data_IF_646258544047
#
_entry.id   IF_646258544047
#
_cell.length_a   1.000
_cell.length_b   1.000
_cell.length_c   1.000
_cell.angle_alpha   90.00
_cell.angle_beta   90.00
_cell.angle_gamma   90.00
#
_symmetry.space_group_name_H-M   'P 1'
#
loop_
_entity.id
_entity.type
_entity.pdbx_description
1 polymer ?
#
# COMPACT_ATOMS: atom_id res chain seq x y z
N UNK A 1 -68.17 -75.14 76.44
CA UNK A 1 -68.72 -74.97 75.18
C UNK A 1 -67.31 -74.26 74.27
N UNK A 2 -66.28 -74.86 73.83
CA UNK A 2 -65.39 -74.27 73.15
C UNK A 2 -65.61 -73.34 72.00
N UNK A 3 -64.92 -71.77 71.93
CA UNK A 3 -65.07 -71.28 70.67
C UNK A 3 -64.08 -71.35 70.26
N UNK A 4 -63.69 -72.33 69.15
CA UNK A 4 -62.77 -72.46 67.89
C UNK A 4 -61.87 -71.37 67.29
N UNK A 5 -61.33 -70.56 67.18
CA UNK A 5 -60.93 -69.33 67.06
C UNK A 5 -60.72 -69.26 65.27
N UNK A 6 -61.12 -68.23 64.85
CA UNK A 6 -61.90 -68.35 63.60
C UNK A 6 -60.19 -68.16 62.34
N UNK A 7 -59.60 -69.73 62.48
CA UNK A 7 -58.41 -69.88 61.44
C UNK A 7 -58.48 -69.25 60.37
N UNK A 8 -59.67 -68.80 59.95
CA UNK A 8 -59.44 -68.24 58.46
C UNK A 8 -59.56 -66.40 58.40
N UNK A 9 -60.14 -65.91 59.95
CA UNK A 9 -59.87 -64.34 59.98
C UNK A 9 -58.26 -64.10 59.83
N UNK A 10 -57.80 -65.49 60.62
CA UNK A 10 -56.24 -64.61 60.61
C UNK A 10 -55.45 -64.82 59.32
N UNK A 11 -55.70 -65.60 58.59
CA UNK A 11 -55.52 -65.86 57.00
C UNK A 11 -55.62 -64.93 56.24
N UNK A 12 -56.94 -64.42 56.36
CA UNK A 12 -57.40 -63.30 55.45
C UNK A 12 -56.82 -62.13 56.64
N UNK A 13 -56.47 -62.19 57.44
CA UNK A 13 -55.56 -60.00 57.89
C UNK A 13 -54.32 -60.08 57.14
N UNK A 14 -53.77 -61.58 57.40
CA UNK A 14 -52.25 -61.89 56.88
C UNK A 14 -51.72 -61.29 55.28
N UNK A 15 -53.15 -61.96 54.35
CA UNK A 15 -53.47 -61.54 53.25
C UNK A 15 -53.53 -60.41 52.94
N UNK A 16 -54.14 -59.35 54.11
CA UNK A 16 -54.83 -58.33 53.58
C UNK A 16 -53.30 -57.14 54.21
N UNK A 17 -52.76 -58.01 54.76
CA UNK A 17 -51.08 -57.07 55.24
C UNK A 17 -50.24 -56.96 54.27
N UNK A 18 -50.33 -58.22 53.56
CA UNK A 18 -49.28 -58.70 52.74
C UNK A 18 -49.86 -57.83 51.14
N UNK A 19 -51.24 -57.34 50.70
CA UNK A 19 -51.71 -56.78 49.78
C UNK A 19 -51.57 -55.28 49.93
N UNK A 20 -51.52 -54.89 51.30
CA UNK A 20 -51.73 -53.35 51.74
C UNK A 20 -49.61 -53.11 51.44
N UNK A 21 -48.88 -54.02 52.08
CA UNK A 21 -47.72 -53.69 51.77
C UNK A 21 -47.03 -54.03 50.42
N UNK A 22 -47.77 -54.83 49.65
CA UNK A 22 -47.24 -54.41 47.64
C UNK A 22 -47.85 -53.39 46.98
N UNK A 23 -48.83 -52.88 47.77
CA UNK A 23 -49.47 -51.93 47.44
C UNK A 23 -48.42 -50.57 47.74
N UNK A 24 -48.15 -50.10 49.09
CA UNK A 24 -47.42 -49.66 49.16
C UNK A 24 -45.86 -49.41 48.88
N UNK A 25 -45.61 -50.21 48.03
CA UNK A 25 -44.33 -50.70 47.65
C UNK A 25 -44.25 -49.74 46.15
N UNK A 26 -45.54 -50.23 45.50
CA UNK A 26 -46.02 -50.12 44.29
C UNK A 26 -46.27 -48.53 44.10
N UNK A 27 -46.64 -48.21 45.08
CA UNK A 27 -46.74 -46.56 45.24
C UNK A 27 -45.46 -45.85 45.36
N UNK A 28 -44.54 -46.34 46.45
CA UNK A 28 -43.25 -46.14 46.57
C UNK A 28 -42.60 -46.22 44.97
N UNK A 29 -42.33 -47.05 44.32
CA UNK A 29 -41.68 -47.18 42.97
C UNK A 29 -42.45 -46.33 42.04
N UNK A 30 -43.74 -46.38 42.34
CA UNK A 30 -44.03 -44.89 40.81
C UNK A 30 -43.80 -43.46 41.63
N UNK A 31 -44.01 -42.80 42.51
CA UNK A 31 -43.00 -41.73 43.13
C UNK A 31 -41.96 -41.35 42.73
N UNK A 32 -41.18 -42.63 42.77
CA UNK A 32 -38.97 -42.72 42.72
C UNK A 32 -39.52 -42.52 41.03
N UNK A 33 -40.20 -43.12 40.32
CA UNK A 33 -39.97 -42.91 38.79
C UNK A 33 -40.35 -42.09 38.55
N UNK A 34 -41.66 -41.18 39.04
CA UNK A 34 -41.94 -40.04 38.85
C UNK A 34 -40.88 -38.85 38.72
N UNK A 35 -40.31 -38.98 40.21
CA UNK A 35 -39.24 -37.97 40.52
C UNK A 35 -38.01 -38.43 40.02
N UNK A 36 -37.71 -39.78 39.33
CA UNK A 36 -36.65 -39.36 38.21
C UNK A 36 -36.81 -38.94 37.04
N UNK A 37 -38.25 -39.15 36.47
CA UNK A 37 -38.75 -38.51 35.24
C UNK A 37 -38.54 -36.66 35.07
N UNK A 38 -39.01 -36.35 36.46
CA UNK A 38 -38.78 -34.95 36.30
C UNK A 38 -37.36 -34.52 36.52
N UNK A 39 -36.69 -35.24 37.01
CA UNK A 39 -35.19 -34.98 37.17
C UNK A 39 -34.38 -35.43 35.99
N UNK A 40 -34.94 -36.16 34.91
CA UNK A 40 -34.50 -36.53 33.67
C UNK A 40 -34.78 -35.07 32.62
N UNK A 41 -35.99 -34.68 32.87
CA UNK A 41 -36.43 -33.63 31.89
C UNK A 41 -35.31 -32.30 32.42
N UNK A 42 -35.49 -32.31 33.35
CA UNK A 42 -34.59 -30.81 34.38
C UNK A 42 -33.28 -30.86 33.22
N UNK A 43 -32.57 -32.32 33.60
CA UNK A 43 -31.31 -32.38 33.05
C UNK A 43 -31.55 -32.21 31.47
N UNK A 44 -32.15 -32.97 30.64
CA UNK A 44 -32.48 -32.77 29.40
C UNK A 44 -32.60 -31.31 28.93
N UNK A 45 -33.35 -30.50 29.67
CA UNK A 45 -33.46 -28.72 29.36
C UNK A 45 -32.13 -28.13 29.90
N UNK A 46 -31.32 -28.61 30.83
CA UNK A 46 -30.47 -27.99 30.81
C UNK A 46 -29.04 -28.28 30.18
N UNK A 47 -29.03 -29.68 29.47
CA UNK A 47 -27.97 -30.02 28.14
C UNK A 47 -28.17 -28.95 27.08
N UNK A 48 -30.06 -29.33 26.79
CA UNK A 48 -29.83 -27.90 25.60
C UNK A 48 -29.75 -26.79 25.59
N UNK A 49 -29.92 -26.64 26.91
CA UNK A 49 -29.30 -24.80 27.48
C UNK A 49 -27.72 -24.74 26.94
N UNK A 50 -27.30 -25.84 27.29
CA UNK A 50 -25.78 -25.67 27.52
C UNK A 50 -24.95 -25.77 26.66
N UNK A 51 -25.64 -26.98 25.31
CA UNK A 51 -25.15 -27.05 24.25
C UNK A 51 -25.74 -25.61 23.27
N UNK A 52 -26.85 -25.44 23.48
CA UNK A 52 -26.75 -23.73 22.55
C UNK A 52 -25.80 -22.71 23.20
N UNK A 53 -25.21 -22.48 24.24
CA UNK A 53 -24.82 -21.66 24.72
C UNK A 53 -23.28 -22.06 24.34
N UNK A 54 -22.92 -23.19 23.99
CA UNK A 54 -21.96 -23.75 23.18
C UNK A 54 -21.76 -23.41 22.46
N UNK A 55 -22.82 -23.37 21.38
CA UNK A 55 -22.72 -23.45 19.86
C UNK A 55 -22.49 -21.66 19.44
N UNK A 56 -23.39 -20.82 20.33
CA UNK A 56 -23.28 -19.20 20.16
C UNK A 56 -21.76 -19.33 20.77
N UNK A 57 -20.74 -19.96 21.94
CA UNK A 57 -19.58 -19.61 21.86
C UNK A 57 -18.77 -19.96 21.14
N UNK A 58 -18.55 -21.21 20.46
CA UNK A 58 -17.95 -21.36 19.37
C UNK A 58 -17.82 -20.46 17.73
N UNK A 59 -18.97 -20.13 17.47
CA UNK A 59 -19.43 -19.53 16.57
C UNK A 59 -18.73 -17.97 17.05
N UNK A 60 -18.82 -17.36 18.11
CA UNK A 60 -18.27 -16.43 18.56
C UNK A 60 -16.61 -16.26 18.08
N UNK A 61 -16.00 -17.49 18.86
CA UNK A 61 -14.54 -18.07 19.07
C UNK A 61 -14.23 -17.98 17.51
N UNK A 62 -14.87 -18.30 16.38
CA UNK A 62 -14.22 -18.80 15.18
C UNK A 62 -14.38 -17.17 14.54
N UNK A 63 -15.97 -16.35 14.35
CA UNK A 63 -15.31 -14.65 14.32
C UNK A 63 -14.22 -13.71 14.77
N UNK A 64 -13.97 -14.20 15.64
CA UNK A 64 -12.46 -13.67 16.36
C UNK A 64 -11.23 -14.27 16.12
N UNK A 65 -11.13 -15.22 15.61
CA UNK A 65 -10.49 -15.84 15.05
C UNK A 65 -10.11 -15.39 13.24
N UNK A 66 -10.90 -15.48 12.94
CA UNK A 66 -11.45 -14.77 11.60
C UNK A 66 -10.79 -13.21 11.45
N UNK A 67 -11.30 -12.62 12.29
CA UNK A 67 -10.82 -11.35 12.63
C UNK A 67 -8.92 -11.17 12.98
N UNK A 68 -8.66 -11.41 13.74
CA UNK A 68 -7.36 -12.42 13.76
C UNK A 68 -6.62 -11.94 13.14
N UNK A 69 -7.02 -13.50 12.20
CA UNK A 69 -6.00 -13.72 10.98
C UNK A 69 -6.58 -11.97 10.01
N UNK A 70 -7.52 -11.52 9.51
CA UNK A 70 -7.61 -10.40 9.11
C UNK A 70 -6.24 -9.69 9.33
N UNK A 71 -6.27 -8.91 10.86
CA UNK A 71 -5.28 -8.04 11.33
C UNK A 71 -4.05 -8.73 10.83
N UNK A 72 -3.26 -10.21 11.44
CA UNK A 72 -2.07 -10.29 11.37
C UNK A 72 -1.94 -10.26 9.86
N UNK A 73 -2.80 -10.48 8.75
CA UNK A 73 -2.40 -10.15 7.74
C UNK A 73 -2.13 -9.05 7.16
N UNK A 74 -2.84 -8.07 7.42
CA UNK A 74 -2.48 -6.56 7.21
C UNK A 74 -1.25 -6.43 8.18
N UNK A 75 -1.17 -6.61 8.75
CA UNK A 75 -0.10 -6.04 9.96
C UNK A 75 1.16 -6.58 9.07
N UNK A 76 1.28 -8.05 8.76
CA UNK A 76 2.58 -8.57 7.64
C UNK A 76 2.95 -8.07 6.65
N UNK A 77 1.75 -7.47 5.61
CA UNK A 77 1.34 -6.80 4.22
C UNK A 77 2.61 -5.39 4.73
N UNK A 78 2.05 -4.39 5.58
CA UNK A 78 2.45 -3.30 6.32
C UNK A 78 4.12 -3.52 7.02
N UNK A 79 4.22 -4.85 7.45
CA UNK A 79 5.73 -4.75 8.08
C UNK A 79 6.58 -4.99 6.36
N UNK A 80 6.19 -5.75 5.13
CA UNK A 80 6.63 -6.31 4.30
C UNK A 80 6.28 -5.34 3.33
N UNK A 81 5.85 -3.95 3.20
CA UNK A 81 6.06 -2.86 2.41
C UNK A 81 7.42 -2.43 3.12
N UNK A 82 8.10 -1.98 1.49
CA UNK A 82 9.28 -1.63 2.18
C UNK A 82 9.52 0.18 2.51
N UNK A 83 9.69 0.33 3.75
CA UNK A 83 9.94 1.78 4.00
C UNK A 83 10.76 2.35 3.30
N UNK A 84 9.77 3.69 3.23
CA UNK A 84 10.78 4.66 2.21
C UNK A 84 12.02 5.45 2.58
N UNK A 85 11.97 4.99 3.88
CA UNK A 85 13.70 5.93 4.16
C UNK A 85 14.54 4.61 3.69
N UNK A 86 13.99 3.32 4.28
CA UNK A 86 14.92 2.41 3.75
C UNK A 86 15.57 2.21 2.04
N UNK A 87 14.27 2.45 1.64
CA UNK A 87 14.73 1.77 -0.37
C UNK A 87 15.24 3.54 -0.88
N UNK A 88 15.09 4.66 0.10
CA UNK A 88 15.78 6.05 -0.01
C UNK A 88 17.23 6.05 0.11
N UNK A 89 17.52 5.52 1.25
CA UNK A 89 19.01 5.07 1.76
C UNK A 89 19.43 4.12 1.01
N UNK A 90 18.89 3.25 0.38
CA UNK A 90 19.16 1.72 -0.49
C UNK A 90 19.39 2.77 -1.93
N UNK A 91 19.09 3.52 -2.27
CA UNK A 91 19.38 3.80 -3.76
C UNK A 91 20.40 5.26 -3.61
N UNK A 92 20.24 6.22 -2.42
CA UNK A 92 21.42 6.67 -2.37
C UNK A 92 22.85 5.83 -2.53
N UNK A 93 22.91 4.79 -1.41
CA UNK A 93 23.85 4.12 -0.92
C UNK A 93 24.84 3.93 -2.48
N UNK A 94 23.48 3.51 -3.46
CA UNK A 94 24.05 2.80 -4.94
C UNK A 94 24.84 4.09 -5.90
N UNK A 95 24.13 5.11 -5.57
CA UNK A 95 24.67 5.86 -6.52
C UNK A 95 25.90 6.88 -6.11
N UNK A 96 25.92 6.68 -4.67
CA UNK A 96 27.07 7.41 -4.32
C UNK A 96 28.27 5.87 -3.99
N UNK A 97 28.15 4.87 -4.37
CA UNK A 97 29.15 4.04 -4.66
C UNK A 97 29.65 4.10 -6.01
N UNK A 98 28.87 5.09 -6.83
CA UNK A 98 29.63 4.81 -8.16
C UNK A 98 30.44 5.97 -8.36
N UNK A 99 30.20 6.79 -7.07
CA UNK A 99 30.83 8.35 -7.45
C UNK A 99 32.05 8.62 -8.21
N UNK A 100 32.71 7.63 -8.36
CA UNK A 100 34.46 7.35 -8.79
C UNK A 100 34.58 6.89 -10.56
N UNK A 101 33.09 6.52 -10.63
CA UNK A 101 33.69 5.74 -12.14
C UNK A 101 33.71 7.02 -13.11
N UNK A 102 33.74 7.10 -14.76
CA UNK A 102 34.04 8.13 -15.56
C UNK A 102 32.27 7.57 -16.51
N UNK A 103 32.05 8.23 -16.79
CA UNK A 103 30.86 8.53 -17.80
C UNK A 103 30.97 7.73 -18.78
N UNK A 104 30.35 6.76 -19.38
CA UNK A 104 30.57 6.36 -20.94
C UNK A 104 29.64 7.35 -21.79
N UNK A 105 28.25 8.01 -21.29
CA UNK A 105 27.15 8.50 -22.09
C UNK A 105 28.06 10.33 -22.58
N UNK A 106 29.03 10.12 -22.20
CA UNK A 106 30.02 11.68 -22.09
C UNK A 106 30.47 11.31 -23.73
N UNK A 107 30.75 10.32 -24.24
CA UNK A 107 31.50 10.27 -25.45
C UNK A 107 30.88 10.36 -26.85
N UNK A 108 29.37 9.78 -26.99
CA UNK A 108 28.54 9.61 -27.95
C UNK A 108 27.14 10.11 -28.07
N UNK A 109 26.78 11.06 -27.06
CA UNK A 109 25.48 11.84 -27.36
C UNK A 109 25.81 13.33 -27.18
N UNK A 110 26.51 14.10 -26.58
CA UNK A 110 26.66 15.22 -26.86
C UNK A 110 27.99 16.57 -26.38
N UNK A 111 28.85 16.60 -28.16
CA UNK A 111 29.71 17.30 -27.75
C UNK A 111 29.15 18.79 -27.66
N UNK A 112 28.03 19.45 -28.12
CA UNK A 112 27.54 20.47 -28.73
C UNK A 112 26.25 20.97 -27.02
N UNK A 113 26.48 21.15 -26.42
CA UNK A 113 25.42 21.51 -25.44
C UNK A 113 25.07 23.16 -25.49
N UNK A 114 26.25 23.95 -26.08
CA UNK A 114 25.51 25.01 -26.48
C UNK A 114 24.72 25.12 -27.53
N UNK A 115 24.05 24.07 -28.29
CA UNK A 115 23.22 24.35 -28.84
C UNK A 115 21.78 24.30 -28.83
N UNK A 116 21.72 23.53 -27.26
CA UNK A 116 20.34 23.91 -26.55
C UNK A 116 20.05 24.72 -25.49
N UNK A 117 18.77 24.79 -25.53
CA UNK A 117 18.01 25.84 -24.41
C UNK A 117 18.52 25.45 -23.12
N UNK A 118 18.65 23.95 -22.90
CA UNK A 118 18.71 23.46 -21.35
C UNK A 118 18.36 21.97 -21.42
N UNK A 119 18.85 21.02 -20.33
CA UNK A 119 18.18 20.03 -20.19
C UNK A 119 17.66 19.23 -19.51
N UNK A 120 16.63 18.34 -19.80
CA UNK A 120 15.72 17.86 -19.15
C UNK A 120 16.07 16.29 -19.16
N UNK A 121 15.45 15.76 -18.00
CA UNK A 121 15.95 14.32 -17.43
C UNK A 121 14.67 13.94 -16.67
N UNK A 122 14.13 12.72 -17.15
CA UNK A 122 12.84 11.78 -16.86
C UNK A 122 13.57 10.38 -16.47
N UNK A 123 13.89 10.52 -14.75
CA UNK A 123 14.44 9.31 -14.32
C UNK A 123 13.67 8.14 -14.33
N UNK A 124 14.36 7.30 -14.10
CA UNK A 124 13.59 6.07 -13.40
C UNK A 124 12.06 6.37 -11.80
N UNK A 125 10.96 6.07 -12.71
CA UNK A 125 10.13 6.21 -12.26
C UNK A 125 8.78 5.49 -12.72
N UNK A 126 7.09 6.00 -11.62
CA UNK A 126 6.19 5.53 -11.92
C UNK A 126 6.26 5.23 -13.53
N UNK A 127 5.77 3.82 -13.92
CA UNK A 127 5.32 3.51 -15.55
C UNK A 127 4.01 3.93 -15.39
N UNK A 128 3.66 5.31 -16.02
CA UNK A 128 2.32 5.54 -16.54
C UNK A 128 1.36 5.19 -17.87
N UNK A 129 0.59 4.46 -17.67
CA UNK A 129 -0.06 3.91 -19.05
C UNK A 129 -0.15 4.81 -20.24
N UNK A 130 -0.07 6.03 -19.86
CA UNK A 130 -0.17 7.01 -20.96
C UNK A 130 1.48 7.31 -21.26
N UNK A 131 1.57 7.86 -22.31
CA UNK A 131 3.15 8.24 -22.87
C UNK A 131 2.98 9.87 -22.81
N UNK A 132 2.24 10.59 -21.71
CA UNK A 132 2.22 11.74 -21.52
C UNK A 132 3.71 12.30 -21.29
N UNK A 133 4.42 11.09 -20.78
CA UNK A 133 5.59 11.89 -20.13
C UNK A 133 6.44 12.24 -21.74
N UNK A 134 6.38 10.96 -22.37
CA UNK A 134 7.27 10.48 -23.95
C UNK A 134 6.82 11.79 -24.43
N UNK A 135 5.00 12.29 -24.75
CA UNK A 135 4.84 13.19 -25.84
C UNK A 135 5.77 14.49 -25.16
N UNK A 136 5.26 14.93 -24.07
CA UNK A 136 6.29 16.30 -23.60
C UNK A 136 7.84 16.48 -24.09
N UNK A 137 8.05 15.55 -23.67
CA UNK A 137 9.49 15.60 -23.86
C UNK A 137 10.01 15.92 -25.48
N UNK A 138 9.45 14.70 -26.33
CA UNK A 138 9.72 15.19 -27.27
C UNK A 138 8.92 16.60 -28.06
N UNK A 139 7.99 17.78 -27.32
CA UNK A 139 7.75 18.92 -27.81
C UNK A 139 8.24 19.73 -27.10
N UNK A 140 8.94 19.27 -26.33
CA UNK A 140 10.35 19.86 -25.36
C UNK A 140 11.94 19.46 -26.42
N UNK A 141 11.89 18.69 -26.71
CA UNK A 141 13.20 18.28 -28.15
C UNK A 141 12.94 19.04 -29.32
N UNK A 142 11.85 19.14 -29.41
CA UNK A 142 11.09 20.23 -30.77
C UNK A 142 11.88 21.80 -30.48
N UNK A 143 11.01 21.55 -29.70
CA UNK A 143 11.31 23.20 -28.63
C UNK A 143 13.04 23.71 -28.76
N UNK A 144 14.00 22.53 -28.80
CA UNK A 144 15.24 23.03 -28.40
C UNK A 144 16.15 22.53 -27.25
N UNK A 145 15.59 21.52 -26.50
CA UNK A 145 15.70 21.41 -25.26
C UNK A 145 16.53 19.79 -25.22
N UNK A 146 17.24 19.51 -24.79
CA UNK A 146 18.39 18.40 -24.39
C UNK A 146 17.74 17.08 -24.00
N UNK A 147 16.69 16.05 -24.20
CA UNK A 147 15.47 15.07 -23.34
C UNK A 147 16.19 14.39 -22.91
N UNK A 148 16.32 13.39 -21.89
CA UNK A 148 16.71 12.44 -21.44
C UNK A 148 15.67 11.88 -21.07
N UNK A 149 15.07 10.09 -21.41
CA UNK A 149 13.95 9.62 -20.65
C UNK A 149 14.30 8.53 -20.10
N UNK A 150 14.44 7.94 -18.50
CA UNK A 150 14.84 6.48 -18.67
C UNK A 150 13.86 5.57 -19.34
N UNK A 151 14.14 4.25 -19.47
CA UNK A 151 13.67 3.06 -20.64
C UNK A 151 14.76 2.16 -19.68
N UNK A 152 14.10 1.23 -18.88
CA UNK A 152 15.18 -0.27 -19.04
C UNK A 152 15.39 -1.05 -19.85
N UNK A 153 14.79 -1.16 -20.71
CA UNK A 153 14.75 -2.27 -22.19
C UNK A 153 15.86 -2.12 -22.76
N UNK A 154 16.80 -1.03 -22.83
CA UNK A 154 17.48 -0.59 -23.54
C UNK A 154 18.81 -1.33 -23.68
N UNK A 155 19.16 -2.44 -25.12
CA UNK A 155 20.21 -2.62 -24.65
C UNK A 155 21.62 -1.97 -24.54
N UNK A 156 21.78 -1.02 -25.00
CA UNK A 156 22.97 -0.11 -25.64
C UNK A 156 23.49 0.74 -24.53
N UNK A 157 22.95 0.76 -23.76
CA UNK A 157 22.92 1.89 -22.30
C UNK A 157 22.23 3.38 -22.67
N UNK A 158 22.37 3.76 -24.23
CA UNK A 158 21.42 4.62 -24.56
C UNK A 158 20.90 4.46 -26.10
N UNK A 159 19.73 5.04 -26.64
CA UNK A 159 19.70 5.50 -27.73
C UNK A 159 18.94 6.43 -28.06
N UNK A 160 18.84 7.56 -28.81
CA UNK A 160 17.90 8.62 -29.18
C UNK A 160 16.89 8.23 -30.66
N UNK A 161 15.70 8.30 -30.18
CA UNK A 161 14.70 8.51 -30.52
C UNK A 161 13.97 9.32 -30.77
N UNK A 162 13.54 9.95 -31.81
CA UNK A 162 12.71 11.62 -32.26
C UNK A 162 13.39 12.50 -31.39
N UNK A 163 14.40 12.57 -31.56
CA UNK A 163 15.15 13.79 -30.14
C UNK A 163 15.12 13.36 -28.86
N UNK A 164 14.47 12.49 -28.41
CA UNK A 164 14.89 12.64 -26.77
C UNK A 164 16.05 11.08 -27.10
N UNK A 165 16.66 11.24 -26.47
CA UNK A 165 18.03 10.25 -25.38
C UNK A 165 17.00 9.30 -24.31
N UNK A 166 17.16 8.06 -24.92
CA UNK A 166 16.73 7.08 -23.87
C UNK A 166 17.66 6.30 -23.49
N UNK A 167 17.91 6.38 -22.04
CA UNK A 167 18.98 5.44 -21.23
C UNK A 167 18.41 4.82 -20.32
N UNK A 168 19.36 3.64 -19.80
CA UNK A 168 18.99 2.76 -18.44
C UNK A 168 20.01 2.79 -17.70
N UNK A 169 20.95 3.73 -17.40
CA UNK A 169 21.69 3.83 -16.39
C UNK A 169 21.87 4.83 -16.09
N UNK A 170 21.16 5.11 -15.25
CA UNK A 170 20.97 6.32 -13.94
C UNK A 170 22.24 6.93 -13.54
N UNK A 171 23.02 6.30 -13.40
CA UNK A 171 24.32 6.22 -12.55
C UNK A 171 25.41 7.02 -13.36
N UNK A 172 25.32 6.51 -14.97
CA UNK A 172 25.92 7.12 -16.18
C UNK A 172 25.35 8.44 -16.26
N UNK A 173 24.65 8.68 -16.51
CA UNK A 173 23.62 10.05 -16.80
C UNK A 173 24.16 10.78 -15.48
N UNK A 174 23.98 10.50 -14.65
CA UNK A 174 23.93 11.32 -13.29
C UNK A 174 25.76 12.02 -12.85
N UNK A 175 26.33 10.69 -13.60
CA UNK A 175 28.03 11.22 -13.94
C UNK A 175 28.35 12.18 -15.09
N UNK A 176 27.44 11.69 -16.10
CA UNK A 176 27.87 13.14 -17.08
C UNK A 176 27.14 14.13 -16.16
N UNK A 177 26.13 14.39 -15.92
CA UNK A 177 25.29 15.52 -15.37
C UNK A 177 26.60 16.35 -14.28
N UNK A 178 27.18 15.67 -13.19
CA UNK A 178 28.27 16.03 -12.60
C UNK A 178 29.47 16.39 -13.22
N UNK A 179 30.33 15.81 -14.15
CA UNK A 179 31.08 15.88 -14.74
C UNK A 179 30.72 17.20 -15.15
N UNK A 180 30.02 17.37 -15.99
CA UNK A 180 29.17 18.31 -17.28
C UNK A 180 29.47 19.91 -16.41
N UNK A 181 28.85 19.67 -15.07
CA UNK A 181 27.98 20.76 -13.86
C UNK A 181 26.85 21.08 -14.52
N UNK A 182 26.15 19.96 -14.80
CA UNK A 182 24.85 20.62 -15.82
C UNK A 182 24.06 20.94 -14.63
N UNK A 183 22.96 22.00 -14.55
CA UNK A 183 22.14 21.99 -13.98
C UNK A 183 21.11 21.79 -14.84
N UNK A 184 20.17 20.45 -14.39
CA UNK A 184 19.06 20.10 -15.40
C UNK A 184 17.85 20.29 -14.62
N UNK A 185 16.71 20.34 -15.38
CA UNK A 185 15.69 20.17 -15.08
C UNK A 185 14.86 18.60 -14.81
N UNK A 186 14.39 18.61 -13.74
CA UNK A 186 14.03 16.87 -13.42
C UNK A 186 12.49 17.08 -13.23
N UNK A 187 12.27 16.44 -14.04
CA UNK A 187 11.00 15.34 -13.73
C UNK A 187 10.66 14.67 -13.18
N UNK A 188 10.30 14.82 -11.87
CA UNK A 188 9.87 13.65 -10.88
C UNK A 188 8.62 13.61 -10.90
N UNK A 189 8.24 12.08 -11.16
CA UNK A 189 6.72 11.67 -10.81
C UNK A 189 7.09 10.76 -9.78
N UNK A 190 8.29 10.39 -9.39
CA UNK A 190 7.80 9.66 -7.88
C UNK A 190 8.86 9.54 -7.00
N UNK A 191 8.33 9.56 -5.56
CA UNK A 191 9.60 10.65 -4.67
C UNK A 191 11.05 10.33 -4.43
N UNK A 192 10.90 8.96 -4.56
CA UNK A 192 12.25 8.19 -4.46
C UNK A 192 13.32 8.98 -5.25
N UNK A 193 12.64 9.55 -6.92
CA UNK A 193 13.87 9.77 -7.30
C UNK A 193 14.31 11.08 -6.90
N UNK A 194 14.30 11.67 -5.61
CA UNK A 194 14.94 12.53 -4.82
C UNK A 194 16.28 11.60 -4.46
N UNK A 195 16.29 10.75 -3.89
CA UNK A 195 17.65 10.16 -3.89
C UNK A 195 18.78 10.21 -5.16
N UNK A 196 18.24 10.31 -6.19
CA UNK A 196 19.14 10.74 -7.81
C UNK A 196 19.13 12.04 -7.82
N UNK A 197 18.14 12.94 -7.39
CA UNK A 197 18.41 14.72 -7.64
C UNK A 197 19.34 15.13 -7.00
N UNK A 198 18.89 15.03 -5.59
CA UNK A 198 19.62 15.38 -4.57
C UNK A 198 21.16 15.43 -4.57
N UNK A 199 21.35 14.57 -5.63
CA UNK A 199 23.09 14.46 -5.31
C UNK A 199 23.77 15.66 -6.35
N UNK A 200 22.65 16.50 -7.22
CA UNK A 200 22.92 17.66 -8.07
C UNK A 200 23.22 19.19 -7.57
N UNK A 201 23.32 19.06 -6.46
CA UNK A 201 23.41 20.09 -5.66
C UNK A 201 22.10 21.01 -5.89
N UNK A 202 21.69 21.76 -6.67
CA UNK A 202 20.92 22.41 -7.16
C UNK A 202 19.94 22.40 -8.33
N UNK A 203 19.12 20.91 -8.35
CA UNK A 203 18.54 21.20 -9.38
C UNK A 203 17.32 21.47 -9.96
N UNK A 204 16.43 22.17 -10.84
CA UNK A 204 15.53 22.64 -11.35
C UNK A 204 14.42 21.85 -11.23
N UNK A 205 13.45 21.25 -10.04
CA UNK A 205 12.70 20.32 -9.83
C UNK A 205 11.38 20.72 -10.70
N UNK A 206 10.81 20.01 -11.65
CA UNK A 206 9.32 19.34 -12.42
C UNK A 206 8.53 18.36 -11.60
N UNK A 207 7.64 18.81 -10.81
CA UNK A 207 6.62 17.63 -10.14
C UNK A 207 5.59 17.47 -10.99
N UNK A 208 5.17 16.31 -11.61
CA UNK A 208 4.09 15.85 -11.56
C UNK A 208 3.60 14.67 -11.25
N UNK A 209 2.05 15.07 -10.45
CA UNK A 209 1.14 14.07 -9.48
C UNK A 209 0.32 13.42 -10.48
N UNK A 210 1.30 11.87 -10.18
CA UNK A 210 0.14 11.01 -10.46
C UNK A 210 -1.39 10.12 -10.18
N UNK A 211 -2.21 10.12 -10.57
CA UNK A 211 -3.57 9.97 -9.94
C UNK A 211 -3.90 8.87 -9.54
N UNK A 212 -2.92 7.88 -9.42
CA UNK A 212 -3.81 6.38 -8.56
C UNK A 212 -2.45 5.59 -7.92
N UNK A 213 -1.41 5.83 -8.15
CA UNK A 213 -0.27 4.60 -7.55
C UNK A 213 0.44 5.30 -6.78
N UNK A 214 0.72 7.08 -6.99
CA UNK A 214 0.81 7.60 -5.78
C UNK A 214 0.32 7.68 -4.26
N UNK A 215 -1.23 8.17 -4.33
CA UNK A 215 -2.05 7.52 -2.73
C UNK A 215 -1.71 6.20 -2.48
N UNK A 216 -1.45 5.03 -3.20
CA UNK A 216 -1.42 3.56 -2.87
C UNK A 216 -0.06 2.91 -2.17
N UNK A 217 0.93 3.79 -3.28
CA UNK A 217 2.30 3.71 -2.77
C UNK A 217 2.85 4.39 -1.28
N UNK A 218 2.17 5.63 -1.40
CA UNK A 218 2.36 6.39 -0.39
C UNK A 218 1.78 6.27 1.17
N UNK A 219 0.70 6.05 0.61
CA UNK A 219 -0.25 5.70 1.77
C UNK A 219 -0.05 5.43 3.15
N UNK A 220 0.96 4.88 3.22
CA UNK A 220 1.13 3.83 4.37
C UNK A 220 1.85 4.18 5.26
N UNK A 221 3.49 5.01 4.56
CA UNK A 221 4.51 5.42 5.28
C UNK A 221 4.66 6.97 5.89
N UNK A 222 4.95 7.22 6.31
CA UNK A 222 5.47 8.83 7.08
C UNK A 222 6.26 9.59 6.39
N UNK A 223 7.23 9.18 5.75
CA UNK A 223 8.81 9.58 5.24
C UNK A 223 8.06 10.08 3.91
N UNK A 224 7.33 9.12 2.81
CA UNK A 224 7.11 8.96 2.09
C UNK A 224 6.39 10.34 1.48
N UNK A 225 4.98 10.61 2.90
CA UNK A 225 4.48 12.20 2.46
C UNK A 225 5.14 12.93 2.89
N UNK A 226 5.70 13.01 3.97
CA UNK A 226 6.95 14.09 4.16
C UNK A 226 7.05 14.75 2.80
N UNK A 227 8.37 13.98 2.56
CA UNK A 227 9.04 13.84 0.64
C UNK A 227 8.01 14.71 -0.07
N UNK A 228 6.77 14.04 -0.55
CA UNK A 228 5.86 14.36 -1.22
C UNK A 228 5.24 15.69 -1.18
N UNK A 229 5.21 16.44 0.38
CA UNK A 229 4.73 17.98 0.71
C UNK A 229 6.39 18.48 0.59
N UNK A 230 7.13 17.96 0.25
CA UNK A 230 8.91 18.69 0.41
C UNK A 230 8.65 19.41 -0.80
N UNK A 231 8.34 18.35 -1.85
CA UNK A 231 8.55 18.39 -3.42
C UNK A 231 7.32 19.17 -3.75
N UNK A 232 5.78 18.83 -3.51
CA UNK A 232 4.94 20.23 -3.30
C UNK A 232 5.40 21.53 -3.16
N UNK A 233 6.18 21.89 -2.17
CA UNK A 233 6.84 23.20 -2.03
C UNK A 233 7.78 23.61 -2.81
N UNK A 234 8.79 22.85 -3.45
CA UNK A 234 10.28 22.87 -3.85
C UNK A 234 10.12 23.02 -5.04
N UNK A 235 9.55 22.18 -5.59
CA UNK A 235 9.05 22.29 -7.31
C UNK A 235 8.92 23.44 -7.92
N UNK A 236 9.69 23.77 -9.02
CA UNK A 236 9.60 25.30 -9.94
C UNK A 236 8.26 25.14 -10.46
N UNK A 237 8.24 23.91 -11.00
CA UNK A 237 6.63 24.00 -11.89
C UNK A 237 5.67 22.37 -11.09
N UNK A 238 5.09 22.15 -11.18
CA UNK A 238 3.41 21.13 -10.86
C UNK A 238 2.77 20.74 -11.37
N UNK A 239 2.84 19.82 -12.27
CA UNK A 239 2.25 19.22 -12.93
C UNK A 239 0.86 18.55 -12.43
N UNK A 240 -0.29 17.90 -12.80
CA UNK A 240 -1.10 17.28 -12.32
C UNK A 240 -1.59 16.31 -13.55
N UNK A 241 -2.03 14.98 -13.41
CA UNK A 241 -2.77 14.13 -14.79
C UNK A 241 -4.15 14.12 -14.10
N UNK A 242 -4.62 14.74 -13.23
CA UNK A 242 -6.37 14.65 -13.38
C UNK A 242 -6.34 15.92 -12.30
N UNK A 243 -7.70 16.55 -12.53
CA UNK A 243 -8.44 17.84 -12.23
C UNK A 243 -8.45 18.07 -10.66
N UNK A 244 -8.62 16.71 -9.84
CA UNK A 244 -8.53 16.79 -8.34
C UNK A 244 -7.33 16.98 -7.84
N UNK A 245 -6.23 16.78 -8.53
CA UNK A 245 -4.92 16.82 -7.99
C UNK A 245 -4.43 18.24 -8.08
N UNK A 246 -4.59 19.32 -9.35
CA UNK A 246 -4.56 20.62 -9.82
C UNK A 246 -5.27 21.32 -8.45
N UNK A 247 -6.80 20.92 -7.90
CA UNK A 247 -6.98 21.08 -6.96
C UNK A 247 -6.22 21.86 -5.71
N UNK A 248 -5.52 20.15 -5.46
CA UNK A 248 -3.95 20.02 -4.14
C UNK A 248 -3.10 21.18 -4.34
N UNK A 249 -2.52 20.65 -5.87
CA UNK A 249 -1.67 21.70 -5.91
C UNK A 249 -1.79 23.01 -6.26
N UNK A 250 -2.85 23.45 -6.25
CA UNK A 250 -3.22 24.99 -6.26
C UNK A 250 -3.40 25.73 -4.95
N UNK A 251 -3.61 24.75 -3.77
CA UNK A 251 -3.64 25.13 -2.66
C UNK A 251 -2.38 25.19 -1.82
N UNK A 252 -1.72 24.78 -2.45
CA UNK A 252 0.26 24.17 -1.81
C UNK A 252 1.38 24.96 -2.53
N UNK A 253 1.09 24.61 -3.39
CA UNK A 253 2.25 25.42 -4.30
C UNK A 253 1.63 27.20 -4.39
N UNK A 254 3.59 28.24 -4.34
CA UNK A 254 2.54 29.08 -4.40
C UNK A 254 3.53 29.43 -6.14
N UNK A 255 3.13 28.54 -6.81
CA UNK A 255 4.14 28.24 -7.64
C UNK A 255 3.39 28.07 -9.07
N UNK A 256 3.96 28.14 -9.99
CA UNK A 256 2.87 28.37 -11.28
C UNK A 256 2.74 26.85 -11.48
N UNK A 257 1.34 26.85 -11.81
CA UNK A 257 0.96 25.62 -12.29
C UNK A 257 0.76 25.61 -13.43
N UNK A 258 1.07 24.46 -14.54
CA UNK A 258 0.18 24.28 -15.98
C UNK A 258 -1.17 22.98 -15.60
N UNK A 259 -1.95 24.08 -16.02
CA UNK A 259 -3.46 23.07 -15.95
C UNK A 259 -3.07 22.19 -16.79
N UNK A 260 -4.29 21.08 -16.20
CA UNK A 260 -4.35 19.83 -16.99
C UNK A 260 -5.27 19.97 -18.73
N UNK A 261 -4.29 19.57 -19.75
CA UNK A 261 -4.09 20.00 -20.69
C UNK A 261 -3.75 20.85 -21.48
N UNK A 262 -3.53 21.48 -21.33
CA UNK A 262 -2.55 22.82 -21.53
C UNK A 262 -1.13 22.65 -21.69
N UNK A 263 -0.58 21.77 -21.27
CA UNK A 263 0.79 21.36 -21.07
C UNK A 263 1.66 21.59 -21.84
N UNK A 264 1.38 21.49 -23.66
CA UNK A 264 2.08 21.45 -24.10
C UNK A 264 2.32 22.84 -25.43
N UNK A 265 1.49 23.78 -24.79
CA UNK A 265 1.70 25.22 -25.01
C UNK A 265 2.27 25.69 -24.34
N UNK A 266 1.59 26.03 -22.85
CA UNK A 266 2.54 26.31 -21.76
C UNK A 266 3.94 25.86 -20.93
N UNK A 267 4.19 24.49 -21.32
CA UNK A 267 5.10 24.30 -20.89
C UNK A 267 6.76 24.57 -21.64
N UNK A 268 6.73 25.02 -23.01
CA UNK A 268 7.77 25.75 -23.45
C UNK A 268 8.20 26.92 -23.03
N UNK A 269 7.40 27.76 -22.69
CA UNK A 269 7.12 29.02 -22.40
C UNK A 269 7.20 29.20 -21.20
N UNK A 270 7.00 28.09 -20.07
CA UNK A 270 7.33 28.08 -18.78
C UNK A 270 8.88 27.84 -18.36
N UNK A 271 9.41 26.80 -18.82
CA UNK A 271 10.62 26.63 -18.87
C UNK A 271 12.01 27.29 -19.22
N UNK A 272 11.36 27.91 -20.40
CA UNK A 272 12.13 29.30 -20.52
C UNK A 272 12.22 30.15 -19.54
N UNK A 273 11.26 30.50 -19.19
CA UNK A 273 11.62 31.29 -17.72
C UNK A 273 12.21 31.27 -16.75
N UNK A 274 12.62 29.67 -16.72
CA UNK A 274 13.29 28.93 -15.24
C UNK A 274 14.37 29.31 -15.33
N UNK A 275 14.92 29.48 -16.71
CA UNK A 275 16.77 29.81 -16.57
C UNK A 275 17.40 28.60 -16.41
N UNK A 276 17.38 27.61 -17.34
CA UNK A 276 18.44 26.36 -17.64
C UNK A 276 19.03 26.13 -18.81
N UNK A 277 19.53 28.10 -18.39
CA UNK A 277 20.73 27.92 -19.17
C UNK A 277 22.16 27.45 -18.48
N UNK A 278 23.02 26.76 -19.61
CA UNK A 278 24.08 26.11 -19.15
C UNK A 278 24.47 27.61 -19.09
N UNK A 279 25.57 27.53 -17.78
CA UNK A 279 26.32 28.43 -17.86
C UNK A 279 27.76 27.55 -17.76
N UNK A 280 28.06 27.54 -19.25
CA UNK A 280 29.54 26.70 -19.81
C UNK A 280 30.43 28.00 -19.00
N UNK A 281 30.88 27.96 -17.74
CA UNK A 281 31.96 28.65 -17.64
C UNK A 281 33.32 28.06 -18.26
N UNK A 282 33.70 28.72 -19.54
CA UNK A 282 34.43 28.55 -20.24
C UNK A 282 36.17 28.72 -19.74
#
# INVERSE_FOLDING_TARGET
>A
MDKKPALGSLFHSHLLNQTDAVQQLYRRELREKAKLNDSVETLSGEVSNKERAAAVARSKVEALRAEHSRINAALEAKQNSSNFETEYANRQAYYYSYKQCKSKLAAGVVNRLENYKGVIIAPDGIEIHEPRIARWLKGLANSGYLCFQYMPDIEQGYVNKQGVIQYNNEVDLLRWVLDRQIQPIILCTWVLQSAWYELLGQPTIWYDILALEDLRLWGHDAGGKLKHLELLRSAAVVTSGNERWSAIAKKRTMLQEVPYGEEEEALPSLLLRLGGGVSIDT
#
